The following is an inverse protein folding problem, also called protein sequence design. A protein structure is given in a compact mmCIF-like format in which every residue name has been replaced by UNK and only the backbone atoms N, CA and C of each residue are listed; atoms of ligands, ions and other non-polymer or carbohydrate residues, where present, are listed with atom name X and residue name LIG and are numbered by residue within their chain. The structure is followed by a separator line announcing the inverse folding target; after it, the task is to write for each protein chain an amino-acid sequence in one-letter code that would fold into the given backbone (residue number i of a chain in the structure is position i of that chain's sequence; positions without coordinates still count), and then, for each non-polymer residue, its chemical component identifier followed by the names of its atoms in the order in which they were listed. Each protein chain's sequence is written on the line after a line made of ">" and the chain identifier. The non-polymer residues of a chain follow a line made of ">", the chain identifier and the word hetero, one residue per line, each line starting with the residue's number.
data_IF_814995980454
#
_entry.id   IF_814995980454
#
_cell.length_a   1.000
_cell.length_b   1.000
_cell.length_c   1.000
_cell.angle_alpha   90.00
_cell.angle_beta   90.00
_cell.angle_gamma   90.00
#
_symmetry.space_group_name_H-M   'P 1'
#
loop_
_entity.id
_entity.type
_entity.pdbx_description
1 polymer ?
#
# COMPACT_ATOMS: atom_id res chain seq x y z
N UNK A 1 -8.81 14.16 50.55
CA UNK A 1 -8.25 15.51 49.47
C UNK A 1 -8.25 14.13 47.92
N UNK A 2 -9.44 13.31 47.46
CA UNK A 2 -8.99 13.17 46.24
C UNK A 2 -9.17 13.87 44.45
N UNK A 3 -8.56 14.56 43.79
CA UNK A 3 -8.60 15.12 42.60
C UNK A 3 -9.27 14.63 41.68
N UNK A 4 -9.96 14.83 41.15
CA UNK A 4 -10.58 14.43 39.53
C UNK A 4 -10.45 15.29 38.59
N UNK A 5 -9.53 13.89 37.73
CA UNK A 5 -8.86 14.47 36.41
C UNK A 5 -9.63 14.46 35.93
N UNK A 6 -10.13 15.19 34.14
CA UNK A 6 -11.36 15.89 33.74
C UNK A 6 -11.33 14.79 32.05
N UNK A 7 -12.27 13.83 32.25
CA UNK A 7 -11.94 13.34 30.65
C UNK A 7 -12.61 14.58 29.66
N UNK A 8 -11.23 14.97 28.53
CA UNK A 8 -11.39 15.78 27.28
C UNK A 8 -12.41 14.64 26.69
N UNK A 9 -13.48 15.01 26.43
CA UNK A 9 -14.68 14.63 25.87
C UNK A 9 -14.24 15.57 24.39
N UNK A 10 -13.85 14.58 23.11
CA UNK A 10 -13.68 15.26 22.29
C UNK A 10 -14.36 15.54 21.48
N UNK A 11 -14.81 16.77 21.12
CA UNK A 11 -16.03 17.21 20.79
C UNK A 11 -16.44 16.86 19.29
N UNK A 12 -17.04 16.03 18.57
CA UNK A 12 -16.92 15.92 17.21
C UNK A 12 -17.89 16.82 16.64
N UNK A 13 -17.35 18.03 16.22
CA UNK A 13 -17.93 18.96 15.81
C UNK A 13 -19.16 18.79 14.13
N UNK A 14 -19.53 17.80 14.40
CA UNK A 14 -20.52 18.11 12.92
C UNK A 14 -20.47 19.28 11.92
N UNK A 15 -19.67 19.21 11.10
CA UNK A 15 -19.62 20.12 10.29
C UNK A 15 -20.24 19.51 9.10
N UNK A 16 -21.72 20.04 9.08
CA UNK A 16 -22.32 19.99 8.09
C UNK A 16 -21.57 19.87 6.47
N UNK A 17 -22.18 18.57 5.97
CA UNK A 17 -21.30 18.12 4.60
C UNK A 17 -21.93 18.69 3.44
N UNK A 18 -21.76 20.00 3.11
CA UNK A 18 -22.38 20.80 1.66
C UNK A 18 -21.50 20.98 0.57
N UNK A 19 -20.09 20.66 0.36
CA UNK A 19 -19.80 20.17 -1.08
C UNK A 19 -19.35 18.80 -1.37
N UNK A 20 -19.51 18.56 -2.36
CA UNK A 20 -19.43 17.66 -2.92
C UNK A 20 -17.92 17.70 -3.23
N UNK A 21 -16.96 17.06 -3.16
CA UNK A 21 -15.58 17.01 -3.03
C UNK A 21 -15.52 15.77 -4.34
N UNK A 22 -14.32 16.16 -5.46
CA UNK A 22 -13.91 14.63 -6.14
C UNK A 22 -12.93 14.14 -5.24
N UNK A 23 -12.96 13.40 -6.62
CA UNK A 23 -12.20 12.14 -5.62
C UNK A 23 -10.41 12.56 -5.72
N UNK A 24 -9.96 13.45 -6.43
CA UNK A 24 -8.77 13.89 -6.78
C UNK A 24 -8.38 15.01 -5.21
N UNK A 25 -9.50 15.89 -5.05
CA UNK A 25 -9.50 16.79 -4.25
C UNK A 25 -9.64 15.87 -3.15
N UNK A 26 -10.07 14.86 -2.52
CA UNK A 26 -10.29 14.07 -1.54
C UNK A 26 -8.59 13.66 -1.28
N UNK A 27 -8.16 13.18 -2.62
CA UNK A 27 -6.71 12.57 -2.44
C UNK A 27 -5.92 13.07 -2.16
N UNK A 28 -6.17 14.51 -2.75
CA UNK A 28 -4.65 15.45 -2.13
C UNK A 28 -5.20 16.09 -0.95
N UNK A 29 -5.94 16.04 -0.10
CA UNK A 29 -6.20 16.28 1.42
C UNK A 29 -5.53 15.48 2.11
N UNK A 30 -6.08 14.16 1.89
CA UNK A 30 -5.06 12.28 2.06
C UNK A 30 -3.79 12.33 1.89
N UNK A 31 -2.79 13.05 1.09
CA UNK A 31 -1.57 12.83 0.83
C UNK A 31 -1.18 13.94 1.50
N UNK A 32 -1.28 15.15 2.01
CA UNK A 32 -1.12 15.93 2.72
C UNK A 32 -0.97 15.43 4.26
N UNK A 33 -2.30 14.74 4.92
CA UNK A 33 -2.55 14.15 5.52
C UNK A 33 -0.99 12.77 6.02
N UNK A 34 -1.38 12.04 4.96
CA UNK A 34 -0.02 11.01 4.93
C UNK A 34 1.49 11.29 5.29
N UNK A 35 1.90 12.78 4.58
CA UNK A 35 2.97 13.39 4.59
C UNK A 35 2.95 13.67 5.95
N UNK A 36 2.51 14.53 6.76
CA UNK A 36 2.01 14.44 7.92
C UNK A 36 2.50 13.71 9.37
N UNK A 37 2.28 12.55 8.38
CA UNK A 37 2.63 11.05 9.37
C UNK A 37 3.77 10.85 9.43
N UNK A 38 5.02 11.50 8.84
CA UNK A 38 6.36 10.42 8.44
C UNK A 38 6.79 9.84 7.74
N UNK A 39 6.09 9.33 7.11
CA UNK A 39 6.03 7.97 5.87
C UNK A 39 7.31 8.19 4.84
N UNK A 40 7.89 6.81 5.06
CA UNK A 40 8.78 7.19 3.85
C UNK A 40 8.40 7.40 2.39
N UNK A 41 9.38 7.65 2.39
CA UNK A 41 9.28 8.65 0.61
C UNK A 41 8.64 7.76 -0.76
N UNK A 42 8.95 6.49 -0.43
CA UNK A 42 8.74 5.44 -1.30
C UNK A 42 7.48 5.45 -0.96
N UNK A 43 6.22 4.78 0.26
CA UNK A 43 5.46 5.05 0.68
C UNK A 43 4.45 5.86 0.11
N UNK A 44 4.49 7.56 -0.11
CA UNK A 44 4.21 8.45 -0.69
C UNK A 44 4.09 8.02 -2.10
N UNK A 45 4.66 8.28 -2.32
CA UNK A 45 5.22 7.84 -4.22
C UNK A 45 4.39 6.72 -4.90
N UNK A 46 4.26 5.03 -4.22
CA UNK A 46 3.15 3.99 -4.20
C UNK A 46 1.74 4.39 -4.12
N UNK A 47 1.43 5.35 -3.26
CA UNK A 47 -0.05 5.72 -3.17
C UNK A 47 -0.43 6.66 -4.50
N UNK A 48 0.42 7.94 -4.59
CA UNK A 48 0.37 8.39 -5.77
C UNK A 48 0.48 7.34 -7.15
N UNK A 49 0.95 7.14 -7.42
CA UNK A 49 1.11 5.92 -8.62
C UNK A 49 -0.07 4.96 -8.45
N UNK A 50 -0.61 4.33 -7.37
CA UNK A 50 -1.57 3.71 -7.68
C UNK A 50 -2.84 4.63 -7.56
N UNK A 51 -3.38 5.75 -7.03
CA UNK A 51 -4.21 6.55 -7.27
C UNK A 51 -4.46 6.80 -8.62
N UNK A 52 -3.36 7.19 -9.30
CA UNK A 52 -2.96 7.51 -10.89
C UNK A 52 -3.25 6.62 -11.86
N UNK A 53 -3.37 5.10 -11.48
CA UNK A 53 -3.63 4.16 -12.03
C UNK A 53 -5.12 3.72 -12.17
N UNK A 54 -5.79 4.32 -10.91
CA UNK A 54 -7.07 4.35 -10.77
C UNK A 54 -7.84 5.02 -11.49
N UNK A 55 -7.41 6.54 -11.55
CA UNK A 55 -7.55 7.74 -12.76
C UNK A 55 -7.97 7.20 -14.18
N UNK A 56 -6.93 6.96 -14.59
CA UNK A 56 -6.74 6.28 -15.76
C UNK A 56 -7.76 4.82 -15.98
N UNK A 57 -8.08 4.55 -15.30
CA UNK A 57 -8.78 2.78 -15.45
C UNK A 57 -10.75 4.00 -15.69
N UNK A 58 -10.44 4.96 -14.83
CA UNK A 58 -11.74 5.48 -14.77
C UNK A 58 -11.74 6.65 -16.25
N UNK A 59 -10.79 7.52 -16.54
CA UNK A 59 -10.97 8.36 -17.43
C UNK A 59 -11.50 9.42 -17.08
N UNK A 60 -11.87 9.45 -15.77
CA UNK A 60 -12.58 10.51 -14.87
C UNK A 60 -12.43 10.79 -13.69
N UNK A 61 -12.87 11.71 -13.06
CA UNK A 61 -12.88 12.55 -11.83
C UNK A 61 -14.05 12.01 -11.02
N UNK A 62 -14.69 10.93 -10.30
CA UNK A 62 -15.62 10.88 -9.39
C UNK A 62 -15.77 11.79 -8.45
N UNK A 63 -17.03 12.15 -7.97
CA UNK A 63 -17.59 12.91 -6.36
C UNK A 63 -17.88 11.64 -5.91
N UNK A 64 -17.77 12.12 -4.56
CA UNK A 64 -18.08 11.62 -3.28
C UNK A 64 -19.33 10.56 -3.56
N UNK A 65 -20.30 10.88 -3.97
CA UNK A 65 -21.77 10.23 -4.43
C UNK A 65 -21.42 8.99 -5.52
N UNK A 66 -20.95 9.60 -6.46
CA UNK A 66 -20.72 8.36 -7.37
C UNK A 66 -19.04 7.47 -6.74
N UNK A 67 -18.38 7.70 -6.17
CA UNK A 67 -17.67 6.76 -5.23
C UNK A 67 -18.31 5.45 -4.89
N UNK A 68 -18.62 4.56 -5.66
CA UNK A 68 -19.70 3.17 -4.99
C UNK A 68 -18.84 2.53 -4.77
N UNK A 69 -18.88 1.12 -4.16
CA UNK A 69 -18.33 0.08 -4.26
C UNK A 69 -18.16 -0.99 -5.45
N UNK A 70 -19.04 -0.49 -6.02
CA UNK A 70 -19.17 -1.15 -6.88
C UNK A 70 -18.08 -0.92 -8.11
N UNK A 71 -17.33 0.42 -8.81
CA UNK A 71 -16.35 1.14 -9.11
C UNK A 71 -15.17 0.40 -8.70
N UNK A 72 -14.69 0.80 -7.52
CA UNK A 72 -13.81 -0.38 -6.89
C UNK A 72 -13.69 -2.11 -7.58
N UNK A 73 -14.68 -2.39 -7.06
CA UNK A 73 -15.29 -3.68 -7.62
C UNK A 73 -14.45 -4.16 -9.14
N UNK A 74 -15.35 -3.39 -9.91
CA UNK A 74 -15.13 -3.85 -11.37
C UNK A 74 -13.77 -3.20 -11.52
N UNK A 75 -13.13 -2.52 -10.98
CA UNK A 75 -11.35 -2.13 -10.76
C UNK A 75 -10.59 -3.04 -10.99
N UNK A 76 -10.84 -3.88 -9.72
CA UNK A 76 -10.36 -5.22 -9.19
C UNK A 76 -10.39 -6.37 -10.40
N UNK A 77 -11.81 -5.98 -10.84
CA UNK A 77 -11.84 -7.26 -11.68
C UNK A 77 -10.84 -6.94 -13.05
N UNK A 78 -11.11 -5.74 -13.80
CA UNK A 78 -10.47 -4.86 -14.48
C UNK A 78 -8.66 -5.43 -14.52
N UNK A 79 -8.09 -5.27 -13.21
CA UNK A 79 -6.94 -5.94 -12.90
C UNK A 79 -6.33 -6.63 -13.20
N UNK A 80 -7.74 -8.28 -12.84
CA UNK A 80 -7.40 -9.08 -12.94
C UNK A 80 -7.43 -9.96 -14.38
N UNK A 81 -8.43 -9.92 -15.14
CA UNK A 81 -9.25 -10.74 -15.90
C UNK A 81 -8.39 -9.85 -17.38
N UNK A 82 -8.86 -8.16 -17.49
CA UNK A 82 -7.92 -7.48 -18.83
C UNK A 82 -6.88 -7.54 -18.35
N UNK A 83 -5.91 -6.63 -17.35
CA UNK A 83 -4.63 -6.83 -17.33
C UNK A 83 -3.68 -8.02 -17.37
N UNK A 84 -4.51 -9.24 -16.46
CA UNK A 84 -3.72 -10.50 -16.15
C UNK A 84 -2.79 -10.33 -14.78
N UNK A 85 -2.98 -8.89 -13.77
CA UNK A 85 -2.19 -9.14 -12.84
C UNK A 85 -2.47 -9.95 -11.78
N UNK A 86 -0.85 -10.38 -11.10
CA UNK A 86 -0.95 -11.37 -10.24
C UNK A 86 -1.67 -10.38 -9.34
N UNK A 87 -2.69 -11.31 -8.25
CA UNK A 87 -3.61 -11.55 -7.21
C UNK A 87 -2.70 -10.49 -5.80
N UNK A 88 -1.55 -10.75 -5.77
CA UNK A 88 -0.62 -10.46 -4.72
C UNK A 88 -0.59 -8.65 -5.47
N UNK A 89 0.51 -8.38 -6.72
CA UNK A 89 0.41 -7.35 -7.07
C UNK A 89 -0.95 -6.34 -7.06
N UNK A 90 -2.19 -7.12 -6.97
CA UNK A 90 -3.48 -6.25 -7.41
C UNK A 90 -3.89 -5.99 -5.73
N UNK A 91 -3.35 -6.79 -4.61
CA UNK A 91 -3.52 -6.65 -3.06
C UNK A 91 -2.98 -5.45 -2.60
N UNK A 92 -1.68 -5.27 -3.05
CA UNK A 92 -0.84 -4.50 -2.97
C UNK A 92 -1.99 -2.91 -3.10
N UNK A 93 -2.58 -2.48 -4.54
CA UNK A 93 -3.21 -1.59 -5.01
C UNK A 93 -4.53 -1.22 -4.53
N UNK A 94 -5.09 -2.57 -3.93
CA UNK A 94 -6.43 -2.56 -3.26
C UNK A 94 -5.75 -2.09 -1.91
N UNK A 95 -4.80 -2.26 -0.60
CA UNK A 95 -4.82 -1.98 0.22
C UNK A 95 -4.42 -0.45 0.53
N UNK A 96 -3.54 0.23 -0.38
CA UNK A 96 -3.46 1.78 -0.85
C UNK A 96 -4.40 2.77 -0.71
N UNK A 97 -5.34 2.34 -2.13
CA UNK A 97 -7.03 2.56 -2.20
C UNK A 97 -8.06 1.99 -0.49
N UNK A 98 -7.84 1.45 -0.13
CA UNK A 98 -8.56 1.26 0.98
C UNK A 98 -8.38 1.90 2.24
N UNK A 99 -7.05 2.26 2.32
CA UNK A 99 -6.75 3.34 3.45
C UNK A 99 -7.37 4.76 2.78
N UNK A 100 -7.10 5.10 1.69
CA UNK A 100 -7.46 6.51 1.09
C UNK A 100 -9.27 6.43 1.51
N UNK A 101 -9.80 5.26 1.01
CA UNK A 101 -11.24 5.76 1.75
C UNK A 101 -11.54 5.08 2.79
N UNK A 102 -10.80 4.57 3.76
CA UNK A 102 -11.29 4.79 5.27
C UNK A 102 -10.90 6.08 5.79
N UNK A 103 -9.87 6.75 5.35
CA UNK A 103 -10.02 8.18 6.08
C UNK A 103 -10.99 8.99 5.17
N UNK A 104 -11.61 9.18 3.80
CA UNK A 104 -12.33 9.96 3.45
C UNK A 104 -13.42 9.65 4.36
N UNK A 105 -14.18 8.18 4.40
CA UNK A 105 -15.36 8.23 5.71
C UNK A 105 -14.71 8.67 6.77
N UNK A 106 -13.46 8.56 7.76
CA UNK A 106 -13.54 8.85 9.00
C UNK A 106 -14.05 10.41 8.80
N UNK A 107 -13.15 11.50 7.66
CA UNK A 107 -13.27 12.95 7.50
C UNK A 107 -14.70 13.19 7.43
N UNK A 108 -15.57 12.14 7.18
CA UNK A 108 -17.17 12.28 6.63
C UNK A 108 -17.04 12.75 5.39
N UNK A 109 -16.29 13.04 4.30
CA UNK A 109 -16.05 13.52 2.87
C UNK A 109 -17.12 12.43 2.49
N UNK A 110 -16.84 10.94 2.58
CA UNK A 110 -17.98 10.20 2.03
C UNK A 110 -19.03 9.46 3.21
N UNK A 111 -20.28 9.27 2.77
CA UNK A 111 -21.70 8.98 3.60
C UNK A 111 -21.17 7.16 3.62
N UNK A 112 -20.94 6.53 2.86
CA UNK A 112 -21.02 5.06 2.95
C UNK A 112 -19.63 4.25 3.23
N UNK A 113 -19.46 3.88 4.44
CA UNK A 113 -18.05 2.95 4.19
C UNK A 113 -17.54 1.54 3.95
N UNK A 114 -17.00 1.98 2.43
CA UNK A 114 -17.08 1.84 1.24
C UNK A 114 -15.54 0.29 1.72
N UNK A 115 -14.65 0.95 2.46
CA UNK A 115 -13.92 0.50 2.82
C UNK A 115 -13.52 -1.12 3.76
N UNK A 116 -14.66 -1.22 4.32
CA UNK A 116 -15.11 -2.22 5.14
C UNK A 116 -15.69 -3.64 4.09
N UNK A 117 -15.84 -3.31 3.01
CA UNK A 117 -15.98 -3.99 1.79
C UNK A 117 -15.56 -4.44 1.10
N UNK A 118 -14.60 -3.34 0.37
CA UNK A 118 -13.52 -3.42 -0.74
C UNK A 118 -12.33 -3.79 0.04
N UNK A 119 -12.32 -5.00 0.11
CA UNK A 119 -11.13 -6.07 1.11
C UNK A 119 -9.75 -6.50 0.06
N UNK A 120 -8.60 -6.92 0.75
CA UNK A 120 -7.52 -7.49 -0.53
C UNK A 120 -8.05 -8.83 -0.58
N UNK A 121 -7.97 -9.45 -1.66
CA UNK A 121 -8.47 -11.03 -1.57
C UNK A 121 -7.14 -12.43 -0.91
N UNK A 122 -8.06 -12.97 -0.87
CA UNK A 122 -7.06 -14.36 -0.33
C UNK A 122 -6.17 -14.65 -1.25
N UNK A 123 -5.01 -14.91 -1.19
CA UNK A 123 -4.20 -15.24 -1.67
C UNK A 123 -2.98 -16.06 -1.13
N UNK A 124 -2.58 -17.56 -2.03
CA UNK A 124 -1.58 -18.30 -1.35
C UNK A 124 -0.76 -17.15 -0.91
N UNK A 125 0.00 -17.46 0.17
CA UNK A 125 1.44 -16.90 0.34
C UNK A 125 2.78 -17.46 -0.35
N UNK A 126 2.60 -16.16 -0.55
CA UNK A 126 4.27 -17.00 -1.60
C UNK A 126 5.49 -17.44 -0.49
N UNK A 127 5.43 -18.56 -0.64
CA UNK A 127 6.46 -19.21 0.34
C UNK A 127 7.69 -19.49 -0.07
N UNK A 128 8.16 -18.41 -0.02
CA UNK A 128 9.71 -18.12 -0.85
C UNK A 128 10.49 -18.79 0.18
N UNK A 129 11.00 -20.14 -0.40
CA UNK A 129 11.58 -21.80 0.37
C UNK A 129 12.41 -20.98 1.10
N UNK A 130 13.41 -21.26 1.63
CA UNK A 130 14.77 -21.23 2.43
C UNK A 130 15.78 -21.82 1.69
N UNK A 131 16.97 -20.80 0.98
CA UNK A 131 17.76 -21.80 0.55
C UNK A 131 18.60 -23.19 1.64
N UNK A 132 18.68 -24.25 1.33
CA UNK A 132 19.17 -25.64 1.71
C UNK A 132 21.01 -25.24 1.55
N UNK A 133 20.90 -25.55 2.93
CA UNK A 133 22.50 -25.69 3.31
C UNK A 133 23.76 -26.30 1.93
N UNK A 134 22.79 -27.36 1.05
CA UNK A 134 23.61 -28.01 -0.22
C UNK A 134 23.69 -26.74 -1.40
N UNK A 135 22.19 -25.73 -1.57
CA UNK A 135 22.09 -25.11 -2.77
C UNK A 135 23.41 -24.05 -2.27
N UNK A 136 23.44 -23.47 -0.93
CA UNK A 136 23.85 -22.56 -0.47
C UNK A 136 25.36 -22.53 -0.69
N UNK A 137 26.20 -24.09 -0.66
CA UNK A 137 27.47 -24.58 -1.56
C UNK A 137 27.36 -24.09 -2.66
N UNK A 138 26.34 -24.45 -3.31
CA UNK A 138 26.63 -24.71 -5.02
C UNK A 138 26.58 -23.38 -5.24
N UNK A 139 26.16 -22.36 -4.74
CA UNK A 139 26.28 -21.31 -4.92
C UNK A 139 27.58 -20.31 -4.78
N UNK A 140 27.72 -20.42 -3.65
CA UNK A 140 28.92 -20.01 -3.42
C UNK A 140 30.58 -20.61 -3.75
N UNK A 141 30.03 -21.61 -4.59
CA UNK A 141 31.24 -22.34 -5.36
C UNK A 141 31.17 -21.94 -7.07
N UNK A 142 30.36 -21.33 -7.33
CA UNK A 142 29.82 -20.88 -8.84
C UNK A 142 31.14 -19.79 -9.32
N UNK A 143 31.31 -18.85 -8.05
CA UNK A 143 31.63 -17.86 -8.44
C UNK A 143 33.15 -17.90 -9.05
N UNK A 144 33.99 -17.01 -10.14
CA UNK A 144 35.41 -17.19 -10.34
C UNK A 144 36.40 -16.39 -9.45
N UNK A 145 36.83 -16.95 -7.85
CA UNK A 145 37.81 -16.31 -7.67
C UNK A 145 39.33 -15.88 -8.02
N UNK A 146 39.23 -16.24 -9.23
CA UNK A 146 40.37 -15.61 -10.53
C UNK A 146 39.91 -14.29 -10.77
N UNK A 147 38.64 -13.62 -10.72
CA UNK A 147 38.43 -12.59 -11.15
C UNK A 147 38.47 -11.49 -9.90
N UNK A 148 38.63 -10.21 -10.07
CA UNK A 148 38.48 -9.18 -8.53
C UNK A 148 36.78 -9.26 -8.39
N UNK A 149 36.01 -9.28 -9.37
CA UNK A 149 34.85 -9.41 -9.50
C UNK A 149 33.84 -10.50 -8.74
N UNK A 150 34.70 -11.66 -9.67
CA UNK A 150 33.84 -12.83 -9.33
C UNK A 150 34.03 -12.87 -7.38
N UNK A 151 35.76 -12.67 -7.17
CA UNK A 151 35.86 -12.79 -5.73
C UNK A 151 34.76 -11.65 -4.86
N UNK A 152 35.10 -10.57 -5.27
CA UNK A 152 33.78 -9.69 -4.58
C UNK A 152 32.34 -10.06 -4.24
N UNK A 153 31.73 -10.61 -5.74
CA UNK A 153 30.71 -11.04 -5.23
C UNK A 153 30.26 -12.09 -4.23
N UNK A 154 31.76 -12.98 -4.80
CA UNK A 154 31.68 -14.13 -3.54
C UNK A 154 31.64 -13.58 -2.11
N UNK A 155 32.39 -12.74 -1.42
CA UNK A 155 32.48 -12.13 -0.28
C UNK A 155 30.98 -11.50 0.05
N UNK A 156 30.16 -10.37 -0.63
CA UNK A 156 29.49 -9.92 -0.53
C UNK A 156 28.42 -10.64 -0.13
N UNK A 157 27.91 -12.12 -0.84
CA UNK A 157 27.16 -12.81 -0.58
C UNK A 157 27.46 -14.01 1.19
N UNK A 158 28.42 -13.73 0.94
CA UNK A 158 29.41 -14.33 2.07
C UNK A 158 28.37 -13.37 3.42
N UNK A 159 29.08 -11.82 3.54
CA UNK A 159 28.27 -11.20 4.06
C UNK A 159 27.20 -11.23 4.59
N UNK A 160 26.35 -10.85 3.63
CA UNK A 160 25.16 -10.96 3.38
C UNK A 160 24.53 -12.22 4.44
N UNK A 161 25.11 -13.60 4.31
CA UNK A 161 24.70 -14.93 4.60
C UNK A 161 24.94 -14.88 5.86
N UNK A 162 26.33 -13.91 6.37
CA UNK A 162 27.19 -14.00 8.02
C UNK A 162 26.28 -13.12 8.73
N UNK A 163 25.70 -12.01 8.61
CA UNK A 163 25.57 -10.66 8.97
C UNK A 163 23.75 -10.93 8.96
N UNK A 164 22.99 -11.47 8.49
CA UNK A 164 21.86 -11.55 7.56
C UNK A 164 21.00 -9.73 7.87
N UNK A 165 21.91 -9.44 6.84
CA UNK A 165 21.35 -7.82 7.06
C UNK A 165 20.52 -7.62 5.60
N UNK A 166 19.67 -6.61 5.46
CA UNK A 166 18.86 -6.60 4.45
C UNK A 166 19.89 -5.64 3.26
N UNK A 167 19.30 -6.37 1.48
CA UNK A 167 20.04 -5.57 0.84
C UNK A 167 18.94 -4.12 0.26
N UNK A 168 19.62 -3.49 0.05
CA UNK A 168 18.76 -1.82 0.48
C UNK A 168 18.92 -1.22 -1.17
#
# INVERSE_FOLDING_TARGET
>A
MRKSVRKHGRVITTRTINESFTMCEMFERFMWFKQSEGLAPRTIEEYEIHFKWLLDYLQQDLTSEQMTLKVFLDWIDFMLNDMGLQPTTVNIRVRTMRAFLRWCYLENLIGTPIHERFKPMKTAEDTIEALTVTEIKTLLNAFDESTFVGFRDKVMVMVLLDSMVRIS
#
